data_IF_803821953323
#
_entry.id   IF_803821953323
#
_cell.length_a   1.000
_cell.length_b   1.000
_cell.length_c   1.000
_cell.angle_alpha   90.00
_cell.angle_beta   90.00
_cell.angle_gamma   90.00
#
_symmetry.space_group_name_H-M   'P 1'
#
loop_
_entity.id
_entity.type
_entity.pdbx_description
1 polymer ?
#
# COMPACT_ATOMS: atom_id res chain seq x y z
N UNK A 1 12.02 6.69 -0.93
CA UNK A 1 11.36 7.48 0.64
C UNK A 1 12.37 8.05 1.51
N UNK A 2 12.17 8.66 1.89
CA UNK A 2 12.64 9.68 2.67
C UNK A 2 13.87 8.89 3.65
N UNK A 3 15.06 9.49 3.79
CA UNK A 3 16.25 8.73 4.79
C UNK A 3 15.80 9.35 6.03
N UNK A 4 14.66 10.35 6.51
CA UNK A 4 14.52 10.77 7.68
C UNK A 4 14.00 9.75 8.77
N UNK A 5 14.42 9.72 9.98
CA UNK A 5 13.16 8.93 11.21
C UNK A 5 14.11 7.76 11.32
N UNK A 6 13.92 7.06 12.21
CA UNK A 6 13.98 5.74 12.29
C UNK A 6 14.44 4.68 11.26
N UNK A 7 15.66 3.99 11.19
CA UNK A 7 16.10 2.94 10.28
C UNK A 7 15.74 1.90 10.70
N UNK A 8 15.09 1.49 12.04
CA UNK A 8 14.49 0.46 12.25
C UNK A 8 13.20 -0.07 11.52
N UNK A 9 12.58 1.16 11.35
CA UNK A 9 11.13 1.30 11.13
C UNK A 9 10.89 0.98 9.75
N UNK A 10 12.00 1.46 8.59
CA UNK A 10 12.05 1.17 7.60
C UNK A 10 12.46 0.11 7.23
N UNK A 11 13.18 -0.89 7.79
CA UNK A 11 13.00 -2.32 7.66
C UNK A 11 11.99 -2.73 7.95
N UNK A 12 11.59 -2.48 9.26
CA UNK A 12 9.80 -3.07 9.19
C UNK A 12 9.21 -3.09 8.63
N UNK A 13 9.29 -2.00 7.86
CA UNK A 13 8.28 -1.48 6.39
C UNK A 13 8.66 -2.12 5.38
N UNK A 14 9.82 -2.35 5.07
CA UNK A 14 10.14 -2.97 3.99
C UNK A 14 9.78 -4.90 4.24
N UNK A 15 9.71 -4.95 4.96
CA UNK A 15 9.64 -6.55 5.72
C UNK A 15 8.12 -7.01 4.88
N UNK A 16 7.29 -6.12 5.84
CA UNK A 16 5.91 -5.71 5.35
C UNK A 16 5.34 -5.37 4.25
N UNK A 17 5.96 -4.53 3.45
CA UNK A 17 5.85 -4.65 1.96
C UNK A 17 6.19 -6.04 1.24
N UNK A 18 7.19 -6.40 1.59
CA UNK A 18 7.74 -8.17 1.08
C UNK A 18 6.02 -9.14 1.29
N UNK A 19 5.56 -9.04 2.14
CA UNK A 19 4.65 -9.76 2.98
C UNK A 19 3.32 -9.92 2.44
N UNK A 20 3.35 -8.41 1.52
CA UNK A 20 1.81 -8.06 1.09
C UNK A 20 1.79 -8.42 -0.51
N UNK A 21 3.47 -7.97 -0.87
CA UNK A 21 3.45 -9.17 -2.33
C UNK A 21 4.01 -10.48 -2.80
N UNK A 22 3.67 -10.50 -1.41
CA UNK A 22 4.19 -12.23 -2.06
C UNK A 22 2.87 -13.30 -2.45
N UNK A 23 3.68 -14.33 -3.01
CA UNK A 23 2.39 -15.02 -3.70
C UNK A 23 2.78 -16.33 -2.75
N UNK A 24 1.21 -16.81 -2.48
CA UNK A 24 0.71 -18.07 -2.02
C UNK A 24 1.54 -19.18 -2.36
N UNK A 25 1.81 -20.72 -2.21
CA UNK A 25 2.23 -21.93 -2.85
C UNK A 25 1.14 -22.15 -3.87
N UNK A 26 0.09 -21.42 -3.93
CA UNK A 26 -1.66 -21.59 -4.66
C UNK A 26 -1.23 -20.73 -5.99
N UNK A 27 -0.15 -19.76 -5.93
CA UNK A 27 -0.30 -18.43 -6.97
C UNK A 27 -0.44 -17.67 -6.76
N UNK A 28 -1.64 -17.45 -5.84
CA UNK A 28 -2.95 -16.25 -4.97
C UNK A 28 -1.75 -15.17 -4.73
N UNK A 29 -2.09 -13.91 -4.93
CA UNK A 29 -1.30 -13.04 -4.29
C UNK A 29 -2.28 -12.62 -2.92
N UNK A 30 -0.94 -12.64 -1.68
CA UNK A 30 -1.04 -12.32 -0.42
C UNK A 30 -2.46 -10.96 -0.22
N UNK A 31 -2.15 -9.90 -1.51
CA UNK A 31 -2.59 -8.42 -1.13
C UNK A 31 -2.99 -8.32 -2.82
N UNK A 32 -3.76 -8.58 -3.25
CA UNK A 32 -4.14 -8.23 -4.92
C UNK A 32 -4.29 -7.25 -5.24
N UNK A 33 -4.64 -6.29 -4.61
CA UNK A 33 -4.69 -4.61 -4.74
C UNK A 33 -3.25 -4.01 -4.79
N UNK A 34 -2.61 -4.88 -3.60
CA UNK A 34 -0.86 -3.72 -3.21
C UNK A 34 0.19 -4.97 -4.51
N UNK A 35 -0.52 -6.48 -4.68
CA UNK A 35 0.60 -6.84 -5.93
C UNK A 35 0.04 -6.22 -7.11
N UNK A 36 -1.28 -5.79 -7.28
CA UNK A 36 -1.20 -5.27 -8.94
C UNK A 36 -0.60 -3.85 -8.57
N UNK A 37 -0.44 -2.72 -7.79
CA UNK A 37 0.36 -1.69 -7.80
C UNK A 37 1.24 -1.66 -7.93
N UNK A 38 1.87 -2.96 -7.59
CA UNK A 38 3.76 -3.17 -7.68
C UNK A 38 4.07 -3.49 -8.83
N UNK A 39 3.17 -4.42 -9.51
CA UNK A 39 3.34 -4.89 -10.82
C UNK A 39 2.94 -3.69 -12.11
N UNK A 40 2.36 -2.96 -11.67
CA UNK A 40 2.34 -1.58 -12.58
C UNK A 40 3.86 -0.88 -12.21
N UNK A 41 4.24 -0.65 -11.24
CA UNK A 41 5.38 0.35 -10.53
C UNK A 41 6.36 -0.25 -11.59
N UNK A 42 6.62 -1.63 -11.61
CA UNK A 42 7.96 -2.36 -12.17
C UNK A 42 7.53 -2.46 -13.20
N UNK A 43 6.93 -2.36 -13.94
CA UNK A 43 7.03 -1.93 -15.79
C UNK A 43 7.94 -0.93 -15.82
N UNK A 44 7.60 0.21 -15.03
CA UNK A 44 8.47 1.42 -15.32
C UNK A 44 9.75 1.61 -14.21
N UNK A 45 9.54 0.84 -13.31
CA UNK A 45 10.74 1.34 -12.43
C UNK A 45 11.42 0.28 -11.90
N UNK A 46 12.46 0.24 -11.75
CA UNK A 46 13.61 -0.85 -10.93
C UNK A 46 12.79 -1.62 -9.77
N UNK A 47 12.85 -3.04 -9.56
CA UNK A 47 12.04 -3.70 -8.53
C UNK A 47 12.16 -3.05 -7.24
N UNK A 48 13.48 -2.77 -6.74
CA UNK A 48 14.01 -2.46 -5.67
C UNK A 48 12.89 -1.17 -5.00
N UNK A 49 12.95 0.63 -6.64
CA UNK A 49 12.26 1.22 -6.34
C UNK A 49 10.80 1.47 -6.32
N UNK A 50 10.72 -0.06 -7.25
CA UNK A 50 8.66 -0.15 -7.09
C UNK A 50 8.30 -0.62 -5.76
N UNK A 51 9.22 -1.35 -5.00
CA UNK A 51 8.96 -1.72 -3.58
C UNK A 51 9.26 -0.30 -2.79
N UNK A 52 9.63 0.65 -2.83
CA UNK A 52 9.44 1.59 -2.24
C UNK A 52 8.41 2.49 -2.29
N UNK A 53 8.21 2.19 -3.55
CA UNK A 53 6.09 3.17 -3.32
C UNK A 53 5.54 2.05 -2.91
N UNK A 54 5.27 0.40 -2.70
CA UNK A 54 4.62 -0.24 -2.53
C UNK A 54 5.16 0.62 -0.69
N UNK A 55 5.76 0.55 -0.02
CA UNK A 55 6.06 1.07 1.30
C UNK A 55 5.56 2.13 1.78
N UNK A 56 5.78 3.34 0.78
CA UNK A 56 4.88 4.84 0.74
C UNK A 56 3.43 4.34 0.76
N UNK A 57 3.31 3.77 -0.04
CA UNK A 57 1.29 3.65 -0.14
C UNK A 57 1.28 3.09 1.53
N UNK A 58 1.73 1.99 2.04
CA UNK A 58 1.58 0.96 3.10
C UNK A 58 1.47 2.49 4.28
N UNK A 59 2.41 3.13 4.40
CA UNK A 59 2.33 4.31 5.71
C UNK A 59 0.82 5.26 5.61
N UNK A 60 0.80 5.70 4.21
CA UNK A 60 -0.55 6.26 4.05
C UNK A 60 -1.65 5.40 4.54
N UNK A 61 -1.81 3.79 3.96
CA UNK A 61 -2.89 3.55 4.74
C UNK A 61 -2.99 3.25 5.96
N UNK A 62 -1.77 3.05 6.95
CA UNK A 62 -1.76 3.39 8.27
C UNK A 62 -1.83 4.42 8.92
N UNK A 63 -1.38 5.47 8.55
CA UNK A 63 -1.93 7.03 8.91
C UNK A 63 -3.52 6.93 8.23
N UNK A 64 -4.55 6.84 7.69
CA UNK A 64 -5.62 7.11 7.25
C UNK A 64 -6.65 6.28 8.37
N UNK A 65 -5.73 5.22 8.90
CA UNK A 65 -5.95 4.07 9.59
C UNK A 65 -6.90 4.79 11.21
N UNK A 66 -5.31 4.94 11.31
CA UNK A 66 -4.96 5.88 12.62
C UNK A 66 -5.91 7.04 12.77
N UNK A 67 -5.83 8.13 11.54
CA UNK A 67 -6.73 9.48 11.58
C UNK A 67 -7.89 9.61 11.87
N UNK A 68 -8.50 8.66 10.83
CA UNK A 68 -10.01 8.14 10.77
C UNK A 68 -10.82 6.87 11.77
N UNK A 69 -9.66 6.31 12.49
CA UNK A 69 -9.47 5.74 13.79
C UNK A 69 -10.81 4.69 13.60
N UNK A 70 -10.86 3.84 12.33
CA UNK A 70 -11.77 3.03 11.69
C UNK A 70 -10.80 1.79 11.38
N UNK A 71 -11.30 0.37 11.48
CA UNK A 71 -10.36 -0.50 11.29
C UNK A 71 -10.48 -0.69 9.96
N UNK A 72 -9.41 -1.44 9.52
CA UNK A 72 -9.04 -1.21 8.53
C UNK A 72 -9.84 -2.33 7.04
N UNK A 73 -10.22 -1.82 6.15
CA UNK A 73 -11.14 -2.15 5.31
C UNK A 73 -9.92 -2.48 4.06
N UNK A 74 -10.17 -4.51 3.58
CA UNK A 74 -9.03 -4.15 1.98
C UNK A 74 -10.41 -3.34 0.87
N UNK A 75 -9.94 -2.40 -0.06
CA UNK A 75 -10.18 -1.65 -1.02
C UNK A 75 -10.48 -1.76 -2.12
N UNK A 76 -10.59 -1.60 -3.23
CA UNK A 76 -10.34 -1.25 -4.26
C UNK A 76 -9.67 0.16 -4.80
N UNK A 77 -9.14 0.70 -5.76
CA UNK A 77 -8.73 1.91 -6.00
C UNK A 77 -9.44 2.47 -6.51
N UNK A 78 -10.67 2.05 -7.11
CA UNK A 78 -12.03 2.23 -7.93
C UNK A 78 -12.91 2.87 -6.76
N UNK A 79 -13.23 1.81 -5.55
CA UNK A 79 -13.97 1.74 -4.99
C UNK A 79 -13.94 2.81 -4.15
N UNK A 80 -12.44 3.24 -3.34
CA UNK A 80 -11.74 4.11 -2.94
C UNK A 80 -12.03 5.82 -3.37
N UNK A 81 -12.44 5.64 -4.79
CA UNK A 81 -12.66 6.75 -5.26
C UNK A 81 -13.95 7.50 -5.47
N UNK A 82 -14.85 6.15 -5.98
CA UNK A 82 -16.16 6.50 -5.67
C UNK A 82 -16.49 6.73 -4.07
N UNK A 83 -16.41 6.41 -3.16
CA UNK A 83 -16.17 6.64 -1.41
C UNK A 83 -15.77 8.81 -2.03
N UNK A 84 -14.81 8.45 -1.71
CA UNK A 84 -14.02 10.05 -1.76
C UNK A 84 -15.02 10.78 -2.05
N UNK A 85 -15.50 10.64 -3.51
CA UNK A 85 -16.31 11.57 -4.06
C UNK A 85 -17.53 11.93 -4.19
N UNK A 86 -18.05 10.37 -3.53
CA UNK A 86 -19.47 10.80 -2.75
C UNK A 86 -19.56 11.74 -1.23
N UNK A 87 -18.26 11.59 -0.91
CA UNK A 87 -18.24 11.99 0.29
C UNK A 87 -17.57 14.15 0.17
N UNK A 88 -17.02 14.47 -0.70
CA UNK A 88 -16.71 15.91 -1.18
C UNK A 88 -18.68 16.04 -2.07
N UNK A 89 -19.46 15.63 -2.34
CA UNK A 89 -20.51 15.79 -2.86
C UNK A 89 -21.35 16.43 -1.77
N UNK A 90 -21.36 15.97 -0.75
CA UNK A 90 -22.02 15.62 0.38
C UNK A 90 -21.65 16.74 1.60
N UNK A 91 -20.37 17.04 1.26
CA UNK A 91 -19.83 18.69 2.13
C UNK A 91 -20.51 19.92 1.20
#
# INVERSE_FOLDING_TARGET
>A
MSKRGSILLRRVLFTIALANIRTKRNNEACNPVLMEYYKKKSQNKPKKVALGAVMHKLIFIIFAVLRDRKPFELRSPEEHVKMLTAKCSVA
#
